data_IF_996282555652
#
_entry.id   IF_996282555652
#
_cell.length_a   1.000
_cell.length_b   1.000
_cell.length_c   1.000
_cell.angle_alpha   90.00
_cell.angle_beta   90.00
_cell.angle_gamma   90.00
#
_symmetry.space_group_name_H-M   'P 1'
#
loop_
_entity.id
_entity.type
_entity.pdbx_description
1 polymer ?
#
# COMPACT_ATOMS: atom_id res chain seq x y z
N UNK A 1 4.51 29.73 -11.29
CA UNK A 1 4.77 28.60 -9.78
C UNK A 1 4.29 27.21 -10.11
N UNK A 2 5.91 26.49 -9.78
CA UNK A 2 6.23 25.08 -10.32
C UNK A 2 5.28 24.59 -9.17
N UNK A 3 4.33 23.52 -9.44
CA UNK A 3 3.61 22.57 -8.54
C UNK A 3 4.69 21.57 -8.13
N UNK A 4 4.71 21.65 -6.79
CA UNK A 4 5.71 20.80 -5.88
C UNK A 4 5.53 19.30 -6.88
N UNK A 5 6.36 18.69 -6.95
CA UNK A 5 6.49 17.62 -8.18
C UNK A 5 6.85 16.42 -7.48
N UNK A 6 6.38 16.20 -5.96
CA UNK A 6 6.31 14.98 -5.10
C UNK A 6 4.69 14.49 -5.19
N UNK A 7 4.82 13.16 -5.23
CA UNK A 7 3.54 12.27 -5.03
C UNK A 7 2.60 12.85 -4.22
N UNK A 8 1.68 13.54 -3.81
CA UNK A 8 1.02 13.94 -2.75
C UNK A 8 0.28 12.77 -2.28
N UNK A 9 -0.04 11.73 -2.42
CA UNK A 9 -0.77 9.97 -1.80
C UNK A 9 0.04 9.33 -2.22
N UNK A 10 -0.07 7.97 -0.97
CA UNK A 10 -0.02 6.61 -1.13
C UNK A 10 0.27 5.88 -2.72
N UNK A 11 -0.94 6.41 -2.89
CA UNK A 11 -1.44 5.98 -4.34
C UNK A 11 -0.52 6.53 -5.90
N UNK A 12 -0.14 7.58 -5.45
CA UNK A 12 0.31 8.56 -6.22
C UNK A 12 1.77 7.73 -6.23
N UNK A 13 2.23 7.84 -4.91
CA UNK A 13 4.12 7.21 -4.86
C UNK A 13 4.06 5.62 -5.56
N UNK A 14 2.59 4.97 -5.16
CA UNK A 14 2.79 3.60 -5.41
C UNK A 14 2.85 3.70 -7.08
N UNK A 15 2.24 4.23 -7.78
CA UNK A 15 1.95 4.42 -9.30
C UNK A 15 3.46 5.03 -10.22
N UNK A 16 4.17 5.74 -9.27
CA UNK A 16 5.02 6.53 -9.85
C UNK A 16 5.96 5.09 -9.20
N UNK A 17 6.58 4.88 -8.32
CA UNK A 17 7.60 4.11 -8.19
C UNK A 17 7.25 2.88 -8.63
N UNK A 18 6.30 2.63 -9.20
CA UNK A 18 5.82 1.40 -9.59
C UNK A 18 6.38 0.83 -11.47
N UNK A 19 5.91 2.04 -12.04
CA UNK A 19 6.36 2.31 -12.97
C UNK A 19 8.13 2.74 -13.30
N UNK A 20 8.60 3.29 -12.33
CA UNK A 20 9.90 3.62 -11.89
C UNK A 20 11.30 2.39 -12.23
N UNK A 21 10.56 1.44 -10.97
CA UNK A 21 11.24 0.48 -11.30
C UNK A 21 10.95 -0.81 -12.61
N UNK A 22 9.39 -0.54 -12.68
CA UNK A 22 9.58 -1.60 -13.86
C UNK A 22 10.60 -0.99 -15.17
N UNK A 23 10.38 0.31 -14.83
CA UNK A 23 11.64 0.63 -16.36
C UNK A 23 13.09 0.27 -15.99
N UNK A 24 13.20 0.96 -15.03
CA UNK A 24 14.70 0.42 -14.47
C UNK A 24 15.08 -0.90 -14.73
N UNK A 25 14.01 -1.99 -14.60
CA UNK A 25 14.29 -3.28 -14.83
C UNK A 25 14.25 -3.81 -16.27
N UNK A 26 14.18 -3.20 -17.59
CA UNK A 26 13.79 -3.09 -18.62
C UNK A 26 12.59 -4.09 -19.00
N UNK A 27 11.37 -4.02 -17.81
CA UNK A 27 10.60 -4.60 -17.88
C UNK A 27 9.07 -4.23 -19.11
N UNK A 28 8.84 -4.56 -19.50
CA UNK A 28 7.21 -4.07 -20.25
C UNK A 28 6.06 -4.34 -19.54
N UNK A 29 5.00 -3.72 -19.52
CA UNK A 29 3.95 -3.40 -19.10
C UNK A 29 3.35 -4.69 -19.32
N UNK A 30 3.78 -5.86 -20.23
CA UNK A 30 2.99 -6.90 -20.54
C UNK A 30 3.79 -8.13 -19.79
N UNK A 31 4.98 -7.62 -19.61
CA UNK A 31 5.81 -8.56 -19.12
C UNK A 31 5.63 -8.55 -17.31
N UNK A 32 5.71 -7.42 -16.98
CA UNK A 32 5.05 -7.07 -15.27
C UNK A 32 3.98 -7.77 -15.08
N UNK A 33 3.10 -7.57 -16.08
CA UNK A 33 1.52 -8.01 -15.92
C UNK A 33 1.74 -9.73 -15.90
N UNK A 34 2.50 -10.06 -16.39
CA UNK A 34 2.17 -12.01 -16.77
C UNK A 34 3.17 -12.31 -15.83
N UNK A 35 4.03 -11.97 -14.67
CA UNK A 35 4.26 -12.36 -13.33
C UNK A 35 3.21 -12.77 -12.65
N UNK A 36 2.10 -11.64 -12.69
CA UNK A 36 1.21 -11.49 -11.53
C UNK A 36 -0.53 -12.09 -11.60
N UNK A 37 -0.12 -12.66 -12.96
CA UNK A 37 -1.34 -13.25 -13.70
C UNK A 37 -2.16 -11.96 -14.32
N UNK A 38 -1.79 -11.07 -14.60
CA UNK A 38 -2.75 -9.82 -15.02
C UNK A 38 -2.49 -9.10 -16.58
N UNK A 39 -3.18 -8.65 -17.24
CA UNK A 39 -3.18 -7.44 -18.23
C UNK A 39 -2.24 -6.77 -18.41
N UNK A 40 -1.77 -6.22 -19.65
CA UNK A 40 -0.61 -5.14 -19.86
C UNK A 40 -1.77 -3.84 -19.16
N UNK A 41 -3.22 -4.16 -19.30
CA UNK A 41 -3.90 -2.89 -19.44
C UNK A 41 -4.26 -2.43 -18.09
N UNK A 42 -4.02 -3.66 -16.91
CA UNK A 42 -4.20 -3.38 -15.95
C UNK A 42 -3.14 -2.68 -15.11
N UNK A 43 -1.95 -3.04 -15.75
CA UNK A 43 -0.29 -2.63 -15.17
C UNK A 43 -0.43 -0.70 -15.80
N UNK A 44 -1.14 -0.81 -16.57
CA UNK A 44 -0.96 0.60 -17.15
C UNK A 44 -2.18 1.66 -16.73
N UNK A 45 -3.29 1.16 -16.06
CA UNK A 45 -4.23 1.77 -15.17
C UNK A 45 -3.56 1.70 -13.78
N UNK A 46 -2.78 0.82 -13.39
CA UNK A 46 -1.92 1.45 -11.81
C UNK A 46 -0.78 2.37 -12.25
N UNK A 47 0.21 2.19 -13.32
CA UNK A 47 0.98 3.27 -13.32
C UNK A 47 0.41 4.93 -13.41
N UNK A 48 -1.21 4.79 -14.27
CA UNK A 48 -1.65 6.15 -14.06
C UNK A 48 -2.33 6.67 -13.15
N UNK A 49 -2.07 6.05 -12.22
CA UNK A 49 -3.57 6.43 -10.51
C UNK A 49 -4.75 5.71 -10.77
N UNK A 50 -5.01 5.07 -11.75
CA UNK A 50 -6.83 4.96 -11.84
C UNK A 50 -6.87 3.38 -11.08
N UNK A 51 -7.68 3.34 -10.31
CA UNK A 51 -8.66 2.48 -9.56
C UNK A 51 -7.40 2.20 -7.82
N UNK A 52 -7.74 1.64 -7.06
CA UNK A 52 -7.00 1.79 -5.56
C UNK A 52 -6.89 0.14 -5.50
N UNK A 53 -4.97 -0.16 -5.77
CA UNK A 53 -4.56 -1.73 -5.54
C UNK A 53 -4.85 -2.18 -4.10
N UNK A 54 -5.33 -3.18 -3.86
CA UNK A 54 -5.25 -3.74 -2.68
C UNK A 54 -3.52 -3.94 -1.99
N UNK A 55 -3.67 -4.35 -0.73
CA UNK A 55 -2.00 -4.10 -0.55
C UNK A 55 -1.76 -5.99 -0.50
N UNK A 56 -2.28 -6.99 -1.43
CA UNK A 56 -1.90 -8.16 -2.01
C UNK A 56 -1.30 -7.64 -3.77
N UNK A 57 -2.23 -6.94 -4.00
CA UNK A 57 -1.88 -6.60 -5.54
C UNK A 57 -0.54 -5.88 -5.30
N UNK A 58 -0.48 -4.91 -4.34
CA UNK A 58 0.82 -3.83 -4.12
C UNK A 58 1.88 -5.04 -3.62
N UNK A 59 2.07 -5.75 -3.11
CA UNK A 59 2.98 -7.22 -2.79
C UNK A 59 3.16 -7.96 -3.77
N UNK A 60 2.53 -8.68 -4.62
CA UNK A 60 3.11 -9.54 -5.76
C UNK A 60 3.38 -8.33 -6.88
N UNK A 61 3.18 -7.11 -7.19
CA UNK A 61 3.87 -6.66 -8.18
C UNK A 61 5.31 -6.10 -7.13
N UNK A 62 5.77 -5.73 -6.18
CA UNK A 62 6.93 -5.52 -5.76
C UNK A 62 7.94 -6.78 -5.45
N UNK A 63 6.91 -7.93 -5.64
CA UNK A 63 7.78 -9.32 -5.65
C UNK A 63 8.23 -9.51 -6.97
N UNK A 64 7.23 -9.35 -8.07
CA UNK A 64 7.70 -9.41 -9.56
C UNK A 64 8.63 -8.49 -9.61
N UNK A 65 9.21 -7.63 -9.42
CA UNK A 65 10.29 -6.66 -8.88
C UNK A 65 11.37 -7.10 -8.22
N UNK A 66 11.57 -7.94 -7.35
CA UNK A 66 12.14 -8.20 -6.74
C UNK A 66 12.56 -7.11 -5.58
N UNK A 67 11.72 -6.36 -4.64
CA UNK A 67 11.75 -5.17 -4.18
C UNK A 67 10.51 -5.46 -2.85
N UNK A 68 11.03 -4.46 -1.60
CA UNK A 68 10.30 -4.73 -0.72
C UNK A 68 9.05 -3.41 -1.00
N UNK A 69 7.79 -4.07 -0.71
CA UNK A 69 6.61 -3.18 -1.26
C UNK A 69 6.31 -2.07 -0.46
N UNK A 70 7.29 -1.85 0.40
CA UNK A 70 7.68 -0.13 1.08
C UNK A 70 8.62 0.81 0.49
N UNK A 71 9.31 -0.03 -0.35
CA UNK A 71 9.73 1.15 -1.96
C UNK A 71 8.86 1.77 -2.37
N UNK A 72 7.93 0.90 -2.59
CA UNK A 72 6.90 0.92 -4.07
C UNK A 72 5.96 2.64 -2.95
N UNK A 73 6.06 2.21 -1.85
CA UNK A 73 5.08 3.62 -0.82
C UNK A 73 5.91 4.65 -0.73
N UNK A 74 7.24 4.54 -0.51
CA UNK A 74 8.34 5.47 -0.22
C UNK A 74 7.87 6.45 -1.16
N UNK A 75 8.86 7.97 -0.59
CA UNK A 75 9.10 9.40 -1.19
C UNK A 75 9.65 8.83 -2.16
N UNK A 76 9.60 9.16 -3.67
CA UNK A 76 10.38 9.21 -4.68
C UNK A 76 11.73 10.10 -4.27
N UNK A 77 12.50 9.28 -3.37
CA UNK A 77 14.05 9.60 -3.91
C UNK A 77 14.83 9.64 -5.24
N UNK A 78 16.21 10.39 -4.95
CA UNK A 78 16.50 9.99 -6.40
C UNK A 78 17.55 8.91 -5.89
N UNK A 79 17.53 7.92 -5.21
CA UNK A 79 18.45 6.86 -4.32
C UNK A 79 18.32 5.98 -5.59
N UNK A 80 19.69 5.39 -5.18
CA UNK A 80 19.79 3.71 -5.84
C UNK A 80 19.06 2.96 -5.38
N UNK A 81 18.56 1.72 -6.26
CA UNK A 81 17.81 1.00 -6.16
C UNK A 81 18.36 -0.01 -5.06
N UNK A 82 17.58 0.07 -3.28
CA UNK A 82 17.59 -0.85 -2.56
C UNK A 82 17.18 -1.92 -2.74
N UNK A 83 17.69 -3.17 -3.55
CA UNK A 83 17.16 -4.47 -3.75
C UNK A 83 17.28 -4.96 -2.25
N UNK A 84 15.98 -4.75 -2.02
CA UNK A 84 15.85 -5.60 -0.37
C UNK A 84 14.72 -6.79 -0.72
N UNK A 85 14.91 -8.03 -0.24
CA UNK A 85 13.94 -8.63 -0.28
C UNK A 85 13.15 -8.53 0.89
N UNK A 86 11.63 -8.69 0.10
CA UNK A 86 10.27 -8.81 0.98
C UNK A 86 10.82 -8.71 2.48
N UNK A 87 10.73 -7.70 3.37
CA UNK A 87 10.77 -8.02 4.71
C UNK A 87 9.75 -8.12 5.69
N UNK A 88 9.21 -9.05 6.80
CA UNK A 88 7.72 -9.05 7.54
C UNK A 88 6.93 -9.47 6.98
N UNK A 89 5.53 -9.76 7.57
CA UNK A 89 4.52 -10.03 7.01
C UNK A 89 3.58 -8.93 7.03
N UNK A 90 3.45 -8.37 5.42
CA UNK A 90 2.70 -7.09 4.91
C UNK A 90 1.34 -7.70 4.46
N UNK A 91 0.92 -8.76 4.86
CA UNK A 91 -0.63 -9.01 4.56
C UNK A 91 -1.77 -8.24 5.65
N UNK A 92 -2.55 -7.81 4.55
CA UNK A 92 -3.94 -7.36 5.25
C UNK A 92 -4.13 -8.04 6.66
N UNK A 93 -4.04 -9.03 6.98
CA UNK A 93 -4.00 -9.19 8.33
C UNK A 93 -3.24 -8.54 9.50
N UNK A 94 -1.88 -8.64 8.69
CA UNK A 94 -0.99 -8.42 9.59
C UNK A 94 -1.08 -6.65 10.08
N UNK A 95 -1.33 -5.74 9.14
CA UNK A 95 -1.68 -5.08 8.85
C UNK A 95 -3.07 -4.35 10.31
N UNK A 96 -3.91 -5.55 9.66
CA UNK A 96 -5.31 -5.24 11.21
C UNK A 96 -4.91 -5.53 11.81
N UNK A 97 -4.25 -6.61 12.39
CA UNK A 97 -3.67 -7.21 13.81
C UNK A 97 -2.74 -5.60 14.32
N UNK A 98 -2.05 -5.00 13.68
CA UNK A 98 -1.17 -4.23 14.25
C UNK A 98 -2.19 -2.79 14.21
N UNK A 99 -2.99 -2.67 13.52
CA UNK A 99 -4.26 -1.49 13.91
C UNK A 99 -5.08 -1.61 14.91
N UNK A 100 -5.25 -2.77 15.43
CA UNK A 100 -6.28 -3.49 16.45
C UNK A 100 -5.52 -2.99 17.73
N UNK A 101 -4.10 -3.39 17.87
CA UNK A 101 -3.00 -2.99 18.78
C UNK A 101 -2.44 -1.52 18.68
N UNK A 102 -2.33 -1.12 17.91
CA UNK A 102 -2.34 0.95 17.95
C UNK A 102 -3.83 1.25 18.81
N UNK A 103 -4.85 0.81 17.88
CA UNK A 103 -6.00 1.43 18.28
C UNK A 103 -6.35 1.48 19.80
N UNK A 104 -5.97 0.32 20.53
CA UNK A 104 -5.72 -0.42 21.92
C UNK A 104 -4.98 0.13 22.91
N UNK A 105 -3.86 0.41 22.18
CA UNK A 105 -2.65 1.44 22.98
C UNK A 105 -3.07 3.19 23.20
N UNK A 106 -4.08 3.36 22.06
CA UNK A 106 -4.30 5.08 22.32
C UNK A 106 -5.48 4.85 22.81
N UNK A 107 -6.40 3.60 23.48
CA UNK A 107 -7.32 3.96 23.93
C UNK A 107 -8.96 3.91 23.17
N UNK A 108 -8.97 4.17 21.95
CA UNK A 108 -10.08 3.95 20.94
C UNK A 108 -10.75 2.93 20.65
N UNK A 109 -12.45 3.08 20.98
CA UNK A 109 -12.92 1.99 20.76
C UNK A 109 -13.03 1.74 18.53
N UNK A 110 -13.45 0.98 18.29
CA UNK A 110 -13.87 0.47 16.79
C UNK A 110 -14.27 1.58 16.26
N UNK A 111 -15.30 2.27 17.05
CA UNK A 111 -16.01 3.32 16.47
C UNK A 111 -15.53 4.63 16.44
N UNK A 112 -14.90 4.87 17.45
CA UNK A 112 -13.74 6.28 17.21
C UNK A 112 -12.61 5.71 16.19
N UNK A 113 -12.11 4.83 15.98
CA UNK A 113 -11.09 4.69 15.03
C UNK A 113 -11.76 4.70 13.65
N UNK A 114 -13.05 4.17 13.36
CA UNK A 114 -13.77 4.67 12.08
C UNK A 114 -13.93 5.79 11.65
N UNK A 115 -14.67 6.55 13.14
CA UNK A 115 -14.94 8.29 13.13
C UNK A 115 -13.28 9.00 12.78
N UNK A 116 -12.38 8.85 12.95
CA UNK A 116 -10.87 9.42 13.02
C UNK A 116 -10.44 9.05 11.33
N UNK A 117 -10.51 8.05 10.85
CA UNK A 117 -10.26 7.52 9.82
C UNK A 117 -11.19 7.89 8.63
N UNK A 118 -11.99 8.08 8.61
CA UNK A 118 -13.52 8.48 7.97
C UNK A 118 -13.74 6.86 7.18
N UNK A 119 -13.96 6.41 8.05
CA UNK A 119 -14.39 4.70 7.49
C UNK A 119 -15.36 4.05 8.56
N UNK A 120 -16.31 3.29 8.11
CA UNK A 120 -17.15 2.86 9.10
C UNK A 120 -16.70 1.59 10.17
N UNK A 121 -17.56 1.58 11.51
CA UNK A 121 -16.93 1.00 12.01
C UNK A 121 -16.69 -0.47 12.22
N UNK A 122 -17.88 -1.26 11.34
CA UNK A 122 -18.08 -2.64 10.99
C UNK A 122 -16.78 -3.11 9.87
N UNK A 123 -15.85 -2.00 8.78
CA UNK A 123 -15.35 -2.09 8.35
C UNK A 123 -13.71 -2.43 9.39
N UNK A 124 -13.54 -1.41 10.27
CA UNK A 124 -12.78 -1.62 11.21
C UNK A 124 -12.50 -2.86 11.91
N UNK A 125 -13.92 -3.74 12.21
CA UNK A 125 -14.14 -4.49 12.42
C UNK A 125 -13.76 -5.92 11.87
N UNK A 126 -14.19 -5.87 10.60
CA UNK A 126 -13.33 -7.16 9.65
C UNK A 126 -11.93 -6.95 9.38
N UNK A 127 -11.74 -6.07 9.04
CA UNK A 127 -9.62 -5.86 9.22
C UNK A 127 -9.22 -6.32 10.38
N UNK A 128 -9.48 -5.70 11.24
CA UNK A 128 -9.17 -6.18 12.65
C UNK A 128 -9.31 -7.87 13.69
N UNK A 129 -10.29 -8.33 12.11
CA UNK A 129 -10.29 -9.78 12.87
C UNK A 129 -9.72 -10.60 12.30
N UNK A 130 -9.03 -11.55 13.35
CA UNK A 130 -8.35 -12.84 13.13
C UNK A 130 -8.23 -13.65 12.41
N UNK A 131 -7.22 -14.22 11.40
CA UNK A 131 -7.85 -15.81 10.35
C UNK A 131 -7.80 -15.02 8.97
N UNK A 132 -7.59 -14.34 8.76
CA UNK A 132 -8.15 -14.26 7.09
C UNK A 132 -9.58 -13.75 6.65
N UNK A 133 -10.92 -13.32 7.36
CA UNK A 133 -11.83 -12.66 7.05
C UNK A 133 -11.40 -11.56 6.79
N UNK A 134 -10.67 -11.04 6.96
CA UNK A 134 -10.16 -9.65 7.00
C UNK A 134 -10.23 -9.45 5.07
N UNK A 135 -11.08 -7.91 4.77
CA UNK A 135 -11.26 -7.16 3.89
C UNK A 135 -10.05 -6.92 3.45
N UNK A 136 -9.61 -7.42 1.95
CA UNK A 136 -8.55 -6.50 1.55
C UNK A 136 -8.13 -5.28 1.47
N UNK A 137 -6.81 -4.98 2.29
CA UNK A 137 -6.77 -2.97 2.74
C UNK A 137 -6.27 -2.84 1.16
N UNK A 138 -6.90 -1.62 0.80
CA UNK A 138 -6.80 -0.24 -0.28
C UNK A 138 -5.57 0.21 0.41
N UNK A 139 -4.65 0.79 -0.85
CA UNK A 139 -3.76 1.53 -0.19
C UNK A 139 -4.39 3.19 0.32
N UNK A 140 -5.38 3.23 -0.32
CA UNK A 140 -5.65 4.45 0.22
C UNK A 140 -6.70 4.51 1.42
N UNK A 141 -6.98 3.07 1.88
CA UNK A 141 -7.53 2.80 3.07
C UNK A 141 -6.17 2.92 4.62
N UNK A 142 -5.33 2.41 3.88
CA UNK A 142 -3.96 2.20 4.84
C UNK A 142 -3.35 3.81 4.76
N UNK A 143 -3.38 4.56 4.25
CA UNK A 143 -3.19 5.95 4.01
C UNK A 143 -4.22 6.80 5.10
N UNK A 144 -5.16 6.13 5.31
CA UNK A 144 -6.34 7.05 6.11
C UNK A 144 -6.45 5.98 7.18
N UNK A 145 -5.42 5.04 7.50
CA UNK A 145 -5.43 4.68 8.49
C UNK A 145 -4.45 4.97 9.65
N UNK A 146 -3.22 5.59 9.26
CA UNK A 146 -1.81 6.10 9.41
C UNK A 146 -2.40 7.08 9.62
N UNK A 147 -3.17 8.31 9.21
CA UNK A 147 -3.38 9.33 9.11
C UNK A 147 -3.98 9.45 10.64
N UNK A 148 -5.12 8.58 10.78
CA UNK A 148 -5.79 8.33 12.16
C UNK A 148 -4.97 8.68 13.46
N UNK A 149 -3.52 7.57 13.02
CA UNK A 149 -2.71 7.52 14.04
C UNK A 149 -1.60 8.20 14.26
N UNK A 150 -1.33 9.00 12.99
CA UNK A 150 -0.40 10.46 12.97
C UNK A 150 0.92 9.95 12.70
N UNK A 151 0.77 8.52 11.97
CA UNK A 151 2.18 8.00 11.52
C UNK A 151 1.86 7.72 9.84
N UNK A 152 3.36 7.61 9.61
CA UNK A 152 3.48 7.15 7.83
C UNK A 152 3.11 6.06 7.68
N UNK A 153 2.43 5.96 6.18
CA UNK A 153 1.60 4.78 6.03
C UNK A 153 2.52 3.78 5.89
N UNK A 154 3.45 3.62 5.89
CA UNK A 154 4.74 2.25 5.49
C UNK A 154 4.77 2.09 7.23
N UNK A 155 4.47 2.66 7.74
CA UNK A 155 4.63 1.90 9.70
C UNK A 155 3.52 1.08 9.72
N UNK A 156 2.23 1.14 9.43
CA UNK A 156 1.78 -0.13 8.97
C UNK A 156 1.43 -0.90 8.91
N UNK A 157 2.87 -1.21 7.77
CA UNK A 157 3.54 -2.34 7.36
C UNK A 157 4.60 -3.25 8.30
#
# INVERSE_FOLDING_TARGET
MKKSSEPATLRERFATNLRRYRVQQGMSQEELGSYIGADRTAISRLERTFGNPTLERAEALASALDIDVRVLMAFSGKGEIERQPPTGDVSSAAVGAKVARLREKMGLTQKQLGELAGVDRNFISRIEAPHGRGTPLELATLEKLAAAFGIHPVELL
#
